data_IF_644102053955
#
_entry.id   IF_644102053955
#
_cell.length_a   1.000
_cell.length_b   1.000
_cell.length_c   1.000
_cell.angle_alpha   90.00
_cell.angle_beta   90.00
_cell.angle_gamma   90.00
#
_symmetry.space_group_name_H-M   'P 1'
#
loop_
_entity.id
_entity.type
_entity.pdbx_description
1 polymer ?
#
# COMPACT_ATOMS: atom_id res chain seq x y z
N UNK A 1 -66.39 8.75 -3.14
CA UNK A 1 -65.17 8.21 -3.07
C UNK A 1 -64.26 8.25 -3.80
N UNK A 2 -62.83 8.69 -3.05
CA UNK A 2 -61.89 9.54 -3.56
C UNK A 2 -61.14 9.01 -4.93
N UNK A 3 -60.54 9.38 -6.28
CA UNK A 3 -59.78 9.24 -6.90
C UNK A 3 -58.39 9.84 -6.87
N UNK A 4 -57.42 8.95 -6.60
CA UNK A 4 -55.79 9.92 -5.94
C UNK A 4 -55.46 9.88 -7.13
N UNK A 5 -55.03 10.97 -7.80
CA UNK A 5 -54.70 11.43 -9.04
C UNK A 5 -52.82 11.43 -8.91
N UNK A 6 -52.62 11.30 -10.28
CA UNK A 6 -51.07 11.10 -10.07
C UNK A 6 -50.64 12.59 -10.63
N UNK A 7 -49.56 12.59 -8.80
CA UNK A 7 -48.71 14.15 -9.53
C UNK A 7 -47.10 13.65 -8.85
N UNK A 8 -45.98 13.75 -9.87
CA UNK A 8 -44.86 14.22 -9.90
C UNK A 8 -43.94 14.06 -7.88
N UNK A 9 -42.94 12.99 -8.17
CA UNK A 9 -41.65 13.17 -7.75
C UNK A 9 -40.77 12.57 -8.40
N UNK A 10 -40.17 14.14 -9.26
CA UNK A 10 -39.05 13.91 -9.22
C UNK A 10 -38.30 14.68 -8.39
N UNK A 11 -37.05 13.35 -7.80
CA UNK A 11 -36.62 14.10 -6.60
C UNK A 11 -34.82 14.43 -7.50
N UNK A 12 -34.29 15.72 -6.92
CA UNK A 12 -33.63 16.32 -7.36
C UNK A 12 -31.77 15.86 -7.76
N UNK A 13 -31.59 15.56 -8.69
CA UNK A 13 -29.98 14.99 -8.80
C UNK A 13 -29.34 16.73 -8.39
N UNK A 14 -29.15 16.93 -7.35
CA UNK A 14 -27.77 18.10 -6.96
C UNK A 14 -26.59 17.79 -7.55
N UNK A 15 -26.57 18.45 -8.73
CA UNK A 15 -25.16 18.97 -9.33
C UNK A 15 -24.25 19.19 -8.26
N UNK A 16 -23.18 19.03 -7.89
CA UNK A 16 -21.96 19.69 -7.10
C UNK A 16 -21.16 20.03 -8.69
N UNK A 17 -21.53 21.59 -9.20
CA UNK A 17 -20.58 21.54 -9.79
C UNK A 17 -19.77 23.32 -9.26
N UNK A 18 -18.89 23.07 -8.94
CA UNK A 18 -18.40 24.31 -8.51
C UNK A 18 -16.68 23.54 -8.29
N UNK A 19 -15.98 24.34 -9.52
CA UNK A 19 -15.34 25.56 -9.89
C UNK A 19 -14.22 25.40 -10.89
N UNK A 20 -13.79 25.43 -11.83
CA UNK A 20 -12.63 25.40 -12.64
C UNK A 20 -12.24 27.16 -12.60
N UNK A 21 -11.80 27.65 -11.64
CA UNK A 21 -10.54 28.48 -11.68
C UNK A 21 -9.40 28.26 -12.74
N UNK A 22 -9.62 29.05 -13.74
CA UNK A 22 -8.43 29.37 -14.65
C UNK A 22 -7.23 29.71 -13.45
N UNK A 23 -5.88 29.07 -14.14
CA UNK A 23 -4.53 29.36 -14.27
C UNK A 23 -4.08 29.38 -15.61
N UNK A 24 -4.02 30.58 -15.81
CA UNK A 24 -3.33 30.92 -16.91
C UNK A 24 -1.91 31.75 -16.40
N UNK A 25 -0.43 31.04 -16.62
CA UNK A 25 0.54 31.64 -16.33
C UNK A 25 1.25 30.59 -15.68
N UNK A 26 2.26 30.30 -16.61
CA UNK A 26 3.83 30.20 -16.88
C UNK A 26 4.56 28.53 -17.31
N UNK A 27 4.82 28.78 -18.52
CA UNK A 27 5.43 28.26 -19.60
C UNK A 27 6.54 28.20 -18.62
N UNK A 28 7.15 27.63 -17.92
CA UNK A 28 8.68 27.80 -17.18
C UNK A 28 8.90 25.86 -17.69
N UNK A 29 9.53 25.44 -18.35
CA UNK A 29 10.59 24.27 -18.35
C UNK A 29 9.78 23.12 -17.70
N UNK A 30 9.29 22.21 -18.54
CA UNK A 30 8.80 21.08 -18.28
C UNK A 30 10.16 19.80 -17.61
N UNK A 31 11.08 20.51 -16.74
CA UNK A 31 12.10 19.13 -15.75
C UNK A 31 11.08 18.02 -16.20
N UNK A 32 11.59 17.12 -16.34
CA UNK A 32 10.91 15.65 -16.21
C UNK A 32 11.38 15.62 -14.77
N UNK A 33 10.48 15.56 -13.80
CA UNK A 33 10.45 15.25 -12.63
C UNK A 33 11.10 14.09 -12.31
N UNK A 34 12.47 13.52 -12.37
CA UNK A 34 12.42 12.06 -11.89
C UNK A 34 11.98 11.99 -10.92
N UNK A 35 11.56 11.03 -10.87
CA UNK A 35 11.06 10.48 -9.44
C UNK A 35 11.72 9.53 -8.78
N UNK A 36 11.71 10.38 -7.51
CA UNK A 36 13.26 9.75 -6.83
C UNK A 36 13.51 8.28 -6.92
N UNK A 37 14.35 7.98 -7.21
CA UNK A 37 15.25 6.89 -7.01
C UNK A 37 14.46 5.92 -6.20
N UNK A 38 13.96 4.85 -6.27
CA UNK A 38 13.42 4.19 -4.95
C UNK A 38 15.05 3.97 -4.15
N UNK A 39 15.10 4.33 -3.01
CA UNK A 39 16.25 4.68 -2.44
C UNK A 39 16.21 3.01 -1.38
N UNK A 40 16.28 1.95 -1.46
CA UNK A 40 16.37 0.67 -1.06
C UNK A 40 17.88 0.66 -0.94
N UNK A 41 18.10 0.32 0.43
CA UNK A 41 19.34 -0.01 0.77
C UNK A 41 19.28 -1.48 0.68
N UNK A 42 20.66 -1.81 -0.16
CA UNK A 42 21.30 -3.59 -0.09
C UNK A 42 20.50 -4.37 0.95
N UNK A 43 20.34 -6.03 0.39
CA UNK A 43 19.43 -6.86 0.75
C UNK A 43 20.39 -7.28 2.23
N UNK A 44 21.55 -6.61 2.11
CA UNK A 44 22.76 -6.96 3.00
C UNK A 44 21.80 -6.43 4.53
N UNK A 45 21.60 -6.94 5.69
CA UNK A 45 21.78 -6.83 6.45
C UNK A 45 23.07 -6.79 7.50
N UNK A 46 23.85 -5.76 6.99
CA UNK A 46 24.42 -5.95 7.82
C UNK A 46 24.51 -5.24 9.53
N UNK A 47 24.69 -6.02 9.99
CA UNK A 47 24.74 -5.43 11.65
C UNK A 47 25.76 -4.31 11.69
N UNK A 48 25.56 -3.54 12.92
CA UNK A 48 26.07 -2.48 12.83
C UNK A 48 25.55 -2.39 14.55
N UNK A 49 26.88 -2.22 15.19
CA UNK A 49 27.35 -1.96 16.80
C UNK A 49 27.04 -2.92 17.96
N UNK A 50 26.92 -4.79 17.49
CA UNK A 50 26.94 -5.63 18.52
C UNK A 50 25.49 -6.49 18.81
N UNK A 51 24.76 -6.00 18.00
CA UNK A 51 23.02 -6.13 17.99
C UNK A 51 23.19 -7.63 17.16
N UNK A 52 21.88 -8.59 17.16
CA UNK A 52 21.71 -9.94 17.16
C UNK A 52 20.84 -9.71 15.44
N UNK A 53 21.92 -10.73 14.66
CA UNK A 53 21.21 -10.35 13.03
C UNK A 53 20.18 -11.20 13.31
N UNK A 54 19.91 -12.34 14.22
CA UNK A 54 18.42 -13.34 13.96
C UNK A 54 17.38 -12.03 13.53
N UNK A 55 17.28 -10.76 13.64
CA UNK A 55 15.63 -10.05 13.70
C UNK A 55 15.83 -10.19 11.82
N UNK A 56 17.02 -10.60 11.00
CA UNK A 56 16.81 -10.36 10.08
C UNK A 56 16.28 -11.54 8.93
N UNK A 57 16.57 -12.80 10.15
CA UNK A 57 15.16 -14.06 9.69
C UNK A 57 13.97 -14.09 9.53
N UNK A 58 13.49 -12.77 10.00
CA UNK A 58 12.22 -12.48 10.03
C UNK A 58 11.39 -11.37 9.43
N UNK A 59 12.30 -11.38 8.04
CA UNK A 59 11.63 -10.44 6.97
C UNK A 59 10.51 -11.15 6.28
N UNK A 60 9.28 -10.90 6.34
CA UNK A 60 8.37 -11.12 5.45
C UNK A 60 8.42 -10.43 3.88
N UNK A 61 8.17 -11.79 2.84
CA UNK A 61 8.50 -11.27 1.88
C UNK A 61 6.80 -11.73 0.97
N UNK A 62 7.04 -11.09 -0.24
CA UNK A 62 5.91 -11.15 -1.80
C UNK A 62 6.78 -11.61 -2.58
N UNK A 63 6.28 -13.07 -3.65
CA UNK A 63 6.29 -13.81 -4.48
C UNK A 63 5.46 -12.97 -5.38
N UNK A 64 6.12 -12.47 -6.41
CA UNK A 64 5.34 -12.70 -8.04
C UNK A 64 4.27 -14.08 -8.12
N UNK A 65 3.65 -14.35 -8.52
CA UNK A 65 2.40 -15.40 -8.56
C UNK A 65 1.51 -15.65 -7.57
N UNK A 66 1.59 -14.92 -6.44
CA UNK A 66 1.35 -15.15 -5.07
C UNK A 66 -0.45 -14.36 -5.19
N UNK A 67 -1.26 -14.64 -4.27
CA UNK A 67 -2.65 -14.54 -4.56
C UNK A 67 -3.04 -14.41 -2.37
N UNK A 68 -3.34 -13.31 -2.00
CA UNK A 68 -3.86 -13.47 -0.72
C UNK A 68 -5.21 -12.79 -0.65
N UNK A 69 -6.00 -12.88 0.65
CA UNK A 69 -6.96 -12.49 1.33
C UNK A 69 -6.97 -11.60 2.05
N UNK A 70 -8.06 -10.86 2.89
CA UNK A 70 -7.84 -9.88 3.65
C UNK A 70 -7.51 -10.40 4.87
N UNK A 71 -6.76 -9.56 5.78
CA UNK A 71 -6.16 -9.84 6.87
C UNK A 71 -4.89 -10.45 6.86
N UNK A 72 -4.44 -11.09 5.74
CA UNK A 72 -2.80 -11.40 5.40
C UNK A 72 -2.15 -10.47 5.73
N UNK A 73 -0.73 -11.17 6.48
CA UNK A 73 0.49 -9.84 7.10
C UNK A 73 1.76 -10.58 6.98
N UNK A 74 2.47 -9.79 7.05
CA UNK A 74 4.03 -9.34 6.56
C UNK A 74 4.59 -9.50 7.47
N UNK A 75 5.70 -9.68 8.44
CA UNK A 75 6.18 -9.25 9.78
C UNK A 75 7.60 -8.93 9.36
N UNK A 76 7.92 -8.02 10.63
CA UNK A 76 9.51 -8.11 11.12
C UNK A 76 9.11 -8.33 12.37
N UNK A 77 9.74 -8.08 13.70
CA UNK A 77 10.09 -7.91 14.55
C UNK A 77 9.62 -6.66 15.25
N UNK A 78 9.47 -5.74 14.21
CA UNK A 78 9.22 -4.62 14.89
C UNK A 78 8.23 -3.80 13.96
N UNK A 79 7.78 -4.38 12.90
CA UNK A 79 6.80 -4.00 12.28
C UNK A 79 5.76 -4.97 11.69
N UNK A 80 4.42 -4.94 10.81
CA UNK A 80 3.62 -5.53 10.07
C UNK A 80 3.26 -4.72 8.76
N UNK A 81 3.41 -5.62 7.84
CA UNK A 81 2.80 -5.11 6.76
C UNK A 81 1.53 -6.00 6.89
N UNK A 82 0.23 -5.13 6.24
CA UNK A 82 -1.44 -6.11 6.56
C UNK A 82 -1.72 -5.55 5.46
N UNK A 83 -2.52 -6.57 4.96
CA UNK A 83 -3.81 -6.53 3.97
C UNK A 83 -5.02 -6.65 4.58
N UNK A 84 -5.40 -5.61 4.29
CA UNK A 84 -7.09 -5.58 5.76
C UNK A 84 -8.08 -6.14 4.86
N UNK A 85 -9.08 -6.48 6.01
CA UNK A 85 -9.99 -6.88 5.18
C UNK A 85 -11.47 -5.66 4.32
N UNK A 86 -10.82 -4.41 4.66
CA UNK A 86 -11.48 -3.17 3.66
C UNK A 86 -10.68 -2.76 2.75
N UNK A 87 -9.43 -3.92 2.03
CA UNK A 87 -9.01 -3.95 0.63
C UNK A 87 -7.80 -2.94 1.21
N UNK A 88 -7.41 -2.37 2.24
CA UNK A 88 -6.32 -1.23 2.46
C UNK A 88 -4.98 -2.16 2.75
N UNK A 89 -3.64 -2.06 2.14
CA UNK A 89 -2.42 -2.43 2.12
C UNK A 89 -1.90 -1.92 3.37
N UNK A 90 -1.55 -1.76 4.15
CA UNK A 90 -1.09 -1.14 5.70
C UNK A 90 -0.13 -1.38 6.45
N UNK A 91 1.33 -0.09 6.24
CA UNK A 91 2.28 -0.64 7.22
C UNK A 91 2.29 -0.15 8.55
N UNK A 92 2.41 -0.95 9.38
CA UNK A 92 2.07 -0.71 11.06
C UNK A 92 3.86 -0.79 12.02
N UNK A 93 3.85 0.02 12.85
CA UNK A 93 4.75 -0.34 13.90
C UNK A 93 3.96 -1.30 14.54
N UNK A 94 5.01 -2.27 15.39
CA UNK A 94 4.18 -3.33 16.38
C UNK A 94 4.46 -2.86 17.60
N UNK A 95 5.14 -2.16 18.25
CA UNK A 95 5.74 -1.15 19.18
C UNK A 95 5.62 0.40 19.00
N UNK A 96 5.54 0.60 20.42
CA UNK A 96 5.44 2.38 20.70
C UNK A 96 7.28 2.92 21.52
N UNK A 97 7.16 3.78 21.17
CA UNK A 97 8.78 4.58 21.46
C UNK A 97 8.59 5.79 20.51
N UNK A 98 10.31 6.24 20.95
CA UNK A 98 11.17 7.34 19.99
C UNK A 98 11.02 6.58 18.87
N UNK A 99 10.46 7.47 17.77
CA UNK A 99 10.84 6.98 16.34
C UNK A 99 11.84 7.95 15.63
N UNK A 100 13.31 7.52 15.24
CA UNK A 100 14.53 8.19 15.05
C UNK A 100 14.09 8.78 13.59
N UNK A 101 13.70 7.94 12.87
CA UNK A 101 13.35 8.19 11.03
C UNK A 101 12.12 10.02 11.01
N UNK A 102 11.90 9.92 11.88
CA UNK A 102 10.46 11.14 12.56
C UNK A 102 10.73 11.65 13.40
N UNK A 103 11.54 11.67 14.38
CA UNK A 103 11.94 12.52 15.67
C UNK A 103 11.09 12.54 16.46
N UNK A 104 9.88 11.48 16.88
CA UNK A 104 8.86 11.69 17.93
C UNK A 104 8.96 10.98 18.54
N UNK A 105 7.77 10.45 19.48
CA UNK A 105 7.03 9.18 19.77
C UNK A 105 6.17 8.85 18.85
N UNK A 106 6.45 7.45 18.85
CA UNK A 106 5.12 6.64 18.12
C UNK A 106 4.18 5.73 19.01
N UNK A 107 2.54 5.28 18.41
CA UNK A 107 2.26 4.51 18.87
C UNK A 107 2.18 3.34 18.69
N UNK A 108 2.33 1.79 19.56
CA UNK A 108 2.33 0.62 18.96
C UNK A 108 0.39 0.56 17.97
N UNK A 109 0.81 -0.28 17.04
CA UNK A 109 -0.19 0.03 15.99
C UNK A 109 -0.48 1.07 14.91
N UNK A 110 0.52 2.43 15.68
CA UNK A 110 0.42 3.33 14.03
C UNK A 110 0.87 3.01 13.23
N UNK A 111 0.21 3.64 11.69
CA UNK A 111 0.21 3.36 10.53
C UNK A 111 1.32 4.66 10.29
N UNK A 112 2.17 4.01 9.17
CA UNK A 112 3.17 4.06 8.33
C UNK A 112 3.25 4.69 7.16
N UNK A 113 2.60 3.52 6.73
CA UNK A 113 2.45 4.11 5.40
C UNK A 113 1.10 3.08 4.56
N UNK A 114 0.44 3.59 3.51
CA UNK A 114 -0.70 3.04 3.28
C UNK A 114 -0.98 2.48 1.74
N UNK A 115 -1.40 2.14 1.03
CA UNK A 115 -1.96 2.13 -0.16
C UNK A 115 -3.28 3.04 -0.61
N UNK A 116 -3.70 3.52 0.67
CA UNK A 116 -4.79 5.28 0.76
C UNK A 116 -6.27 4.24 0.02
N UNK A 117 -6.16 2.98 -0.29
CA UNK A 117 -7.33 2.47 -1.01
C UNK A 117 -8.41 1.69 0.23
N UNK A 118 -8.92 1.84 0.58
CA UNK A 118 -10.37 1.10 1.65
C UNK A 118 -11.59 1.14 0.52
N UNK A 119 -11.85 -0.36 0.44
CA UNK A 119 -12.90 -0.65 -0.31
C UNK A 119 -14.27 0.28 -0.25
N UNK A 120 -14.69 1.75 -1.17
CA UNK A 120 -15.68 2.60 -1.26
C UNK A 120 -16.33 2.28 -2.44
N UNK A 121 -16.28 1.00 -2.38
CA UNK A 121 -17.55 0.51 -3.83
C UNK A 121 -18.95 0.97 -2.94
N UNK A 122 -19.82 2.09 -3.27
CA UNK A 122 -20.98 2.93 -2.93
C UNK A 122 -22.08 1.95 -3.65
N UNK A 123 -21.68 0.95 -4.75
CA UNK A 123 -22.56 0.26 -5.52
C UNK A 123 -23.21 -1.31 -5.28
N UNK A 124 -22.04 -2.14 -4.51
CA UNK A 124 -21.89 -3.06 -3.99
C UNK A 124 -21.37 -3.38 -2.51
N UNK A 125 -21.85 -3.79 -1.36
CA UNK A 125 -20.70 -4.09 -0.56
C UNK A 125 -19.84 -5.02 -0.99
N UNK A 126 -18.65 -4.94 -0.87
CA UNK A 126 -17.73 -5.77 -0.74
C UNK A 126 -17.65 -6.93 0.26
N UNK A 127 -17.96 -8.26 -0.76
CA UNK A 127 -17.74 -9.52 -0.35
C UNK A 127 -16.65 -10.31 -0.26
N UNK A 128 -15.24 -9.65 -1.10
CA UNK A 128 -14.15 -10.31 -0.44
C UNK A 128 -12.90 -9.56 -0.89
N UNK A 129 -12.05 -9.57 -0.85
CA UNK A 129 -10.90 -8.16 -1.28
C UNK A 129 -9.62 -9.64 -1.63
N UNK A 130 -8.78 -9.07 -2.70
CA UNK A 130 -7.55 -9.54 -2.87
C UNK A 130 -6.47 -8.90 -3.07
N UNK A 131 -5.23 -9.59 -3.08
CA UNK A 131 -4.42 -8.57 -3.19
C UNK A 131 -3.61 -9.99 -4.11
N UNK A 132 -2.65 -9.43 -5.36
CA UNK A 132 -2.07 -10.17 -6.27
C UNK A 132 -1.09 -9.71 -6.53
N UNK A 133 0.31 -10.19 -6.48
CA UNK A 133 1.31 -10.06 -7.21
C UNK A 133 1.61 -10.78 -8.82
N UNK A 134 1.30 -10.29 -9.42
CA UNK A 134 1.37 -10.54 -10.51
C UNK A 134 2.44 -10.73 -11.64
N UNK A 135 2.53 -11.98 -12.28
CA UNK A 135 3.96 -12.40 -12.62
C UNK A 135 4.95 -11.33 -13.60
N UNK A 136 3.64 -10.07 -14.09
CA UNK A 136 4.55 -9.02 -14.28
C UNK A 136 5.42 -7.90 -13.67
N UNK A 137 4.90 -8.61 -12.31
CA UNK A 137 5.86 -7.27 -11.04
C UNK A 137 4.88 -6.22 -10.50
N UNK A 138 3.58 -6.34 -10.91
CA UNK A 138 2.50 -5.54 -10.45
C UNK A 138 1.90 -6.09 -9.58
N UNK A 139 2.06 -5.54 -8.11
CA UNK A 139 1.19 -5.67 -6.76
C UNK A 139 0.08 -5.36 -6.47
N UNK A 140 -1.31 -5.43 -6.84
CA UNK A 140 -2.92 -4.92 -7.41
C UNK A 140 -3.47 -5.51 -6.32
N UNK A 141 -4.42 -4.70 -5.86
CA UNK A 141 -5.69 -5.28 -4.61
C UNK A 141 -6.54 -5.22 -5.47
N UNK A 142 -7.32 -6.33 -5.52
CA UNK A 142 -8.78 -6.44 -6.41
C UNK A 142 -10.15 -6.80 -5.21
N UNK A 143 -11.15 -5.94 -5.46
CA UNK A 143 -12.62 -6.11 -4.26
C UNK A 143 -13.65 -7.13 -5.15
N UNK A 144 -14.30 -7.89 -4.59
CA UNK A 144 -15.51 -9.11 -5.42
C UNK A 144 -16.92 -8.00 -4.98
N UNK A 145 -17.26 -7.67 -6.05
CA UNK A 145 -18.77 -7.49 -5.77
C UNK A 145 -19.72 -8.82 -6.28
N UNK A 146 -20.71 -8.83 -5.22
CA UNK A 146 -22.23 -9.90 -5.81
C UNK A 146 -22.52 -9.00 -7.04
N UNK A 147 -22.73 -9.45 -7.99
CA UNK A 147 -23.30 -9.25 -9.30
C UNK A 147 -24.75 -10.59 -9.26
N UNK A 148 -25.37 -10.25 -8.11
CA UNK A 148 -26.91 -10.78 -8.28
C UNK A 148 -27.71 -10.93 -9.14
N UNK A 149 -27.36 -11.73 -10.23
CA UNK A 149 -28.25 -12.78 -10.95
C UNK A 149 -28.09 -14.59 -10.98
N UNK A 150 -26.60 -14.22 -10.94
CA UNK A 150 -25.75 -15.69 -11.68
C UNK A 150 -25.18 -16.52 -10.69
N UNK A 151 -24.86 -15.90 -9.03
CA UNK A 151 -24.17 -16.01 -7.94
C UNK A 151 -22.53 -16.30 -8.90
N UNK A 152 -22.10 -15.40 -9.64
CA UNK A 152 -20.75 -15.02 -9.89
C UNK A 152 -20.11 -13.71 -9.41
N UNK A 153 -19.08 -14.08 -8.57
CA UNK A 153 -17.80 -13.11 -8.23
C UNK A 153 -17.05 -12.12 -9.89
N UNK A 154 -17.89 -10.82 -9.28
CA UNK A 154 -16.95 -10.22 -10.67
C UNK A 154 -15.92 -9.23 -9.24
N UNK A 155 -14.50 -9.52 -9.86
CA UNK A 155 -13.43 -8.58 -9.58
C UNK A 155 -13.05 -7.56 -10.48
N UNK A 156 -12.77 -6.52 -9.11
CA UNK A 156 -13.19 -5.12 -9.52
C UNK A 156 -11.59 -4.99 -9.31
N UNK A 157 -10.65 -4.15 -10.28
CA UNK A 157 -9.21 -3.72 -9.65
C UNK A 157 -9.45 -2.47 -8.90
N UNK A 158 -8.45 -2.47 -7.85
CA UNK A 158 -8.91 -1.07 -6.89
C UNK A 158 -7.83 -0.21 -6.93
N UNK A 159 -6.72 -1.09 -6.63
CA UNK A 159 -4.80 -0.26 -6.39
C UNK A 159 -4.22 -1.25 -7.01
N UNK A 160 -2.83 -0.54 -7.13
CA UNK A 160 -1.64 -1.06 -8.04
C UNK A 160 -0.75 -0.24 -7.44
N UNK A 161 0.37 -1.02 -7.19
CA UNK A 161 2.01 0.06 -7.10
C UNK A 161 2.18 0.79 -8.50
N UNK A 162 1.45 0.23 -9.62
CA UNK A 162 1.80 0.84 -10.87
C UNK A 162 3.22 0.77 -11.34
N UNK A 163 3.77 -0.42 -11.24
CA UNK A 163 4.52 -1.12 -11.79
C UNK A 163 5.20 -2.31 -12.00
N UNK A 164 5.82 -2.63 -13.34
CA UNK A 164 5.89 -3.58 -13.82
C UNK A 164 7.72 -4.43 -14.17
N UNK A 165 8.20 -4.25 -13.41
CA UNK A 165 9.57 -4.88 -13.65
C UNK A 165 10.08 -6.31 -13.80
N UNK A 166 8.61 -7.00 -14.12
CA UNK A 166 9.11 -8.38 -14.42
C UNK A 166 8.93 -9.27 -13.08
N UNK A 167 8.76 -10.76 -14.05
CA UNK A 167 8.98 -11.90 -13.09
C UNK A 167 9.99 -12.38 -12.10
N UNK A 168 10.91 -11.34 -12.26
CA UNK A 168 12.26 -11.59 -10.94
C UNK A 168 11.65 -10.64 -10.03
N UNK A 169 10.34 -9.48 -9.84
CA UNK A 169 10.15 -9.35 -9.14
C UNK A 169 9.65 -9.36 -7.25
N UNK A 170 10.00 -9.07 -6.23
CA UNK A 170 9.66 -9.73 -5.21
C UNK A 170 9.71 -8.02 -4.44
N UNK A 171 8.47 -8.35 -3.34
CA UNK A 171 8.43 -7.63 -2.16
C UNK A 171 9.39 -7.88 -0.68
N UNK A 172 9.69 -7.05 0.46
CA UNK A 172 10.54 -7.59 1.10
C UNK A 172 9.58 -6.45 2.01
N UNK A 173 9.60 -7.03 3.12
CA UNK A 173 9.65 -5.89 4.43
C UNK A 173 10.63 -5.93 5.29
N UNK A 174 11.28 -4.92 5.27
CA UNK A 174 12.45 -5.02 5.64
C UNK A 174 12.88 -4.42 7.23
N UNK A 175 13.91 -4.86 8.16
CA UNK A 175 14.01 -5.08 9.42
C UNK A 175 13.98 -3.63 9.67
N UNK A 176 15.18 -2.68 8.45
CA UNK A 176 15.04 -1.38 8.87
C UNK A 176 13.54 -0.45 8.56
N UNK A 177 12.15 -1.09 8.44
CA UNK A 177 10.96 -0.03 8.68
C UNK A 177 10.82 0.16 7.08
N UNK A 178 11.44 -0.54 6.26
CA UNK A 178 11.06 -0.26 5.03
C UNK A 178 9.95 -1.19 4.13
N UNK A 179 9.01 -0.80 3.55
CA UNK A 179 8.78 -2.13 2.29
C UNK A 179 9.19 -1.65 0.83
N UNK A 180 9.87 -2.61 -0.33
CA UNK A 180 10.60 -2.55 -1.04
C UNK A 180 10.43 -3.65 -1.52
N UNK A 181 10.40 -3.00 -2.69
CA UNK A 181 9.86 -3.89 -4.32
C UNK A 181 11.57 -3.95 -5.06
N UNK A 182 11.54 -4.95 -5.38
CA UNK A 182 13.46 -5.73 -5.71
C UNK A 182 12.67 -6.29 -7.17
N UNK A 183 14.14 -6.18 -7.87
CA UNK A 183 13.78 -6.96 -9.35
C UNK A 183 14.97 -6.62 -9.46
N UNK A 184 15.27 -8.68 -10.71
CA UNK A 184 16.61 -8.25 -10.98
C UNK A 184 18.26 -7.75 -10.18
N UNK A 185 17.76 -7.73 -8.75
CA UNK A 185 18.90 -7.60 -7.90
C UNK A 185 18.67 -5.60 -7.24
N UNK A 186 17.83 -4.86 -7.56
CA UNK A 186 17.69 -3.53 -7.61
C UNK A 186 16.58 -3.74 -6.88
N UNK A 187 16.64 -1.88 -6.40
CA UNK A 187 15.10 -1.46 -5.55
C UNK A 187 14.19 -0.61 -6.66
N UNK A 188 13.56 -1.12 -6.90
CA UNK A 188 12.41 0.00 -8.16
C UNK A 188 11.02 0.41 -7.56
N UNK A 189 11.40 0.29 -6.41
CA UNK A 189 9.76 1.11 -5.96
C UNK A 189 10.46 0.57 -4.36
N UNK A 190 9.79 1.66 -3.17
CA UNK A 190 9.88 1.78 -1.46
C UNK A 190 9.15 2.40 -0.89
N UNK A 191 8.49 2.18 0.06
CA UNK A 191 7.85 2.84 1.25
C UNK A 191 8.19 4.15 1.45
N UNK A 192 9.21 4.40 1.69
CA UNK A 192 9.96 5.37 2.08
C UNK A 192 9.99 5.59 3.78
N UNK A 193 9.34 4.51 4.26
CA UNK A 193 8.97 4.09 5.71
C UNK A 193 10.73 3.99 6.47
N UNK A 194 11.51 4.23 6.32
CA UNK A 194 13.21 3.68 6.92
C UNK A 194 13.10 4.57 8.07
N UNK A 195 13.27 3.71 9.21
CA UNK A 195 13.18 4.04 10.85
C UNK A 195 12.51 5.01 11.48
N UNK A 196 11.12 5.02 10.60
CA UNK A 196 10.05 5.38 10.60
C UNK A 196 9.44 4.31 11.82
N UNK A 197 9.58 3.28 12.34
CA UNK A 197 9.21 2.68 13.62
C UNK A 197 10.27 2.53 14.45
N UNK A 198 10.31 2.40 16.43
CA UNK A 198 10.98 2.07 16.90
C UNK A 198 11.46 0.86 17.22
N UNK A 199 13.18 0.78 17.19
CA UNK A 199 14.34 -0.57 17.19
C UNK A 199 14.39 -0.96 15.62
N UNK A 200 13.88 0.01 14.43
CA UNK A 200 14.47 -0.24 13.11
C UNK A 200 15.47 0.76 13.33
N UNK A 201 15.81 1.73 13.84
CA UNK A 201 17.12 2.53 13.91
C UNK A 201 18.47 1.92 13.46
N UNK A 202 18.49 0.48 14.19
CA UNK A 202 19.41 -0.06 14.41
C UNK A 202 20.45 -1.02 13.23
N UNK A 203 19.09 -1.24 12.25
CA UNK A 203 19.53 -1.71 11.11
C UNK A 203 19.89 -0.54 10.19
N UNK A 204 21.56 -0.68 9.98
CA UNK A 204 21.88 0.15 8.59
C UNK A 204 22.10 -0.36 7.79
N UNK A 205 22.01 0.94 6.90
CA UNK A 205 22.00 0.69 5.21
C UNK A 205 23.70 0.47 4.24
N UNK A 206 24.44 -0.17 4.20
CA UNK A 206 25.16 0.07 3.57
C UNK A 206 25.32 -0.87 2.16
N UNK A 207 25.73 -0.05 1.03
CA UNK A 207 26.29 -0.86 0.16
C UNK A 207 28.00 -1.34 0.41
N UNK A 208 28.32 -2.82 0.29
CA UNK A 208 29.64 -3.41 0.46
C UNK A 208 30.00 -3.46 -1.44
#
# INVERSE_FOLDING_TARGET
MLKLDKTKRAIALKRRVAGVAAAVGLMASLGVATAPSASATSFVCNHWGGVDGSKCQHQGSLHTGGEWSGGSRWNTSDMVLKFQGDGNLVLYCLHGGYSEGLHRNVSAGEAMWASGHSNQSWIHPPIGEKLDFWTDGNLASYEATDQTALGQLEWYYTWDLKRWPGASAWIAVQADGNVVEWANGQAVWASNTYHSCPGTENYWNGYQ
#
